data_IF_844204710092
#
_entry.id   IF_844204710092
#
_cell.length_a   1.000
_cell.length_b   1.000
_cell.length_c   1.000
_cell.angle_alpha   90.00
_cell.angle_beta   90.00
_cell.angle_gamma   90.00
#
_symmetry.space_group_name_H-M   'P 1'
#
loop_
_entity.id
_entity.type
_entity.pdbx_description
1 polymer ?
#
# COMPACT_ATOMS: atom_id res chain seq x y z
N UNK A 1 -16.87 35.17 -28.87
CA UNK A 1 -16.15 34.13 -27.89
C UNK A 1 -15.54 34.21 -27.19
N UNK A 2 -15.34 33.30 -26.26
CA UNK A 2 -14.68 33.56 -25.12
C UNK A 2 -13.02 33.83 -25.59
N UNK A 3 -12.91 34.92 -24.41
CA UNK A 3 -11.46 35.39 -24.75
C UNK A 3 -10.15 34.33 -23.69
N UNK A 4 -11.03 33.79 -22.76
CA UNK A 4 -9.92 32.67 -21.91
C UNK A 4 -10.41 31.85 -22.63
N UNK A 5 -8.61 30.72 -22.64
CA UNK A 5 -8.67 29.49 -22.78
C UNK A 5 -8.49 28.88 -22.19
N UNK A 6 -9.11 27.47 -21.84
CA UNK A 6 -8.55 26.57 -21.03
C UNK A 6 -8.30 25.31 -21.41
N UNK A 7 -7.04 24.64 -20.64
CA UNK A 7 -6.38 23.84 -20.64
C UNK A 7 -7.67 22.63 -20.77
N UNK A 8 -6.97 20.52 -21.15
CA UNK A 8 -7.96 20.28 -21.14
C UNK A 8 -7.58 19.51 -19.06
N UNK A 9 -6.91 19.88 -18.42
CA UNK A 9 -6.82 19.53 -17.57
C UNK A 9 -7.49 20.63 -16.70
N UNK A 10 -7.72 21.80 -16.54
CA UNK A 10 -8.46 23.01 -15.97
C UNK A 10 -9.54 22.52 -16.28
N UNK A 11 -10.40 22.20 -17.87
CA UNK A 11 -11.87 21.77 -17.88
C UNK A 11 -12.05 20.65 -16.79
N UNK A 12 -11.66 19.57 -16.64
CA UNK A 12 -11.37 18.66 -15.87
C UNK A 12 -11.69 18.54 -14.52
N UNK A 13 -10.58 19.82 -14.30
CA UNK A 13 -10.50 20.23 -12.42
C UNK A 13 -11.81 20.81 -12.27
N UNK A 14 -12.60 21.21 -12.95
CA UNK A 14 -13.36 22.31 -12.68
C UNK A 14 -14.77 21.74 -12.83
N UNK A 15 -15.17 20.67 -13.97
CA UNK A 15 -15.86 19.70 -13.74
C UNK A 15 -16.05 18.99 -12.62
N UNK A 16 -15.02 18.37 -11.86
CA UNK A 16 -14.74 17.46 -11.02
C UNK A 16 -15.21 17.79 -9.83
N UNK A 17 -15.17 19.67 -9.24
CA UNK A 17 -15.16 20.18 -7.94
C UNK A 17 -16.59 20.64 -8.23
N UNK A 18 -17.08 20.67 -9.41
CA UNK A 18 -18.82 21.16 -9.69
C UNK A 18 -19.51 19.69 -9.61
N UNK A 19 -18.46 18.32 -9.01
CA UNK A 19 -19.40 17.20 -9.07
C UNK A 19 -20.03 16.62 -10.52
N UNK A 20 -19.52 17.25 -12.05
CA UNK A 20 -19.75 16.73 -12.89
C UNK A 20 -21.15 17.69 -13.27
N UNK A 21 -21.48 18.61 -12.59
CA UNK A 21 -22.75 18.94 -12.45
C UNK A 21 -22.77 20.53 -13.40
N UNK A 22 -24.35 20.56 -13.91
CA UNK A 22 -24.34 22.03 -14.67
C UNK A 22 -24.31 23.12 -13.24
N UNK A 23 -23.97 24.44 -13.10
CA UNK A 23 -24.00 25.11 -12.14
C UNK A 23 -25.41 25.73 -12.21
N UNK A 24 -26.02 25.89 -13.21
CA UNK A 24 -27.15 26.71 -13.62
C UNK A 24 -28.50 25.36 -13.25
N UNK A 25 -28.73 23.84 -14.12
CA UNK A 25 -29.53 23.48 -14.18
C UNK A 25 -29.30 22.07 -13.62
N UNK A 26 -28.40 22.12 -12.78
CA UNK A 26 -27.37 20.80 -11.86
C UNK A 26 -28.02 19.39 -12.87
N UNK A 27 -28.14 19.65 -13.90
CA UNK A 27 -28.19 18.24 -14.51
C UNK A 27 -26.83 17.78 -14.98
N UNK A 28 -26.30 16.65 -15.00
CA UNK A 28 -24.59 15.97 -15.13
C UNK A 28 -24.64 16.64 -16.82
N UNK A 29 -23.14 17.05 -16.79
CA UNK A 29 -21.82 17.52 -17.59
C UNK A 29 -21.40 16.16 -18.53
N UNK A 30 -21.28 16.42 -19.80
CA UNK A 30 -20.21 15.54 -20.52
C UNK A 30 -19.38 16.14 -20.46
N UNK A 31 -18.04 15.58 -19.70
CA UNK A 31 -16.61 16.06 -19.79
C UNK A 31 -16.36 16.42 -20.96
N UNK A 32 -16.35 15.82 -22.41
CA UNK A 32 -16.16 16.22 -23.56
C UNK A 32 -17.10 17.39 -24.10
N UNK A 33 -18.34 17.90 -23.41
CA UNK A 33 -18.86 18.64 -23.77
C UNK A 33 -19.74 19.52 -23.02
N UNK A 34 -19.16 20.83 -22.37
CA UNK A 34 -19.82 21.42 -21.47
C UNK A 34 -19.18 22.98 -21.67
N UNK A 35 -19.70 24.26 -21.43
CA UNK A 35 -18.89 25.37 -21.20
C UNK A 35 -18.36 25.95 -19.83
N UNK A 36 -17.77 26.79 -19.66
CA UNK A 36 -17.17 27.53 -19.00
C UNK A 36 -17.51 28.82 -18.66
N UNK A 37 -18.98 29.56 -17.92
CA UNK A 37 -19.28 30.60 -17.70
C UNK A 37 -18.30 31.24 -16.95
N UNK A 38 -18.44 32.52 -17.29
CA UNK A 38 -18.28 33.86 -16.22
C UNK A 38 -19.37 34.35 -15.54
N UNK A 39 -19.78 34.17 -14.02
CA UNK A 39 -20.44 34.54 -13.79
C UNK A 39 -20.71 36.15 -13.98
N UNK A 40 -19.62 37.10 -13.49
CA UNK A 40 -19.50 38.22 -14.22
C UNK A 40 -18.67 38.12 -15.49
N UNK A 41 -19.37 38.76 -16.81
CA UNK A 41 -18.99 38.23 -17.94
C UNK A 41 -17.48 38.95 -18.39
N UNK A 42 -16.55 38.23 -18.97
CA UNK A 42 -15.29 38.38 -19.49
C UNK A 42 -15.66 39.77 -20.51
N UNK A 43 -16.24 39.82 -21.11
CA UNK A 43 -16.30 40.89 -21.86
C UNK A 43 -16.03 42.36 -21.20
N UNK A 44 -16.54 42.24 -19.89
CA UNK A 44 -16.00 43.97 -18.96
C UNK A 44 -14.85 44.07 -18.90
N UNK A 45 -13.87 43.24 -18.98
CA UNK A 45 -12.20 43.33 -19.05
C UNK A 45 -12.33 44.23 -20.42
N UNK A 46 -12.33 44.60 -21.09
CA UNK A 46 -12.61 45.30 -22.12
C UNK A 46 -12.58 46.96 -21.87
N UNK A 47 -13.85 47.05 -21.21
CA UNK A 47 -14.22 48.29 -20.31
C UNK A 47 -14.06 48.41 -19.13
N UNK A 48 -13.20 49.03 -18.36
CA UNK A 48 -12.54 49.19 -17.13
C UNK A 48 -13.56 50.37 -16.50
N UNK A 49 -14.26 51.28 -17.07
CA UNK A 49 -14.50 52.01 -16.51
C UNK A 49 -16.64 51.36 -16.09
N UNK A 50 -16.83 50.66 -16.61
CA UNK A 50 -18.01 49.74 -16.88
C UNK A 50 -17.79 48.57 -16.22
N UNK A 51 -16.64 48.25 -16.00
CA UNK A 51 -16.37 47.10 -14.89
C UNK A 51 -16.24 47.30 -13.45
N UNK A 52 -15.67 48.61 -13.21
CA UNK A 52 -16.06 49.74 -12.17
C UNK A 52 -17.10 49.68 -11.65
N UNK A 53 -17.89 50.37 -12.25
CA UNK A 53 -19.33 50.98 -11.83
C UNK A 53 -19.86 49.24 -11.84
N UNK A 54 -19.86 48.15 -11.98
CA UNK A 54 -20.85 46.68 -11.89
C UNK A 54 -19.62 46.27 -10.56
N UNK A 55 -18.73 46.48 -10.37
CA UNK A 55 -17.87 46.33 -9.07
C UNK A 55 -18.56 46.61 -7.91
N UNK A 56 -18.59 48.09 -7.88
CA UNK A 56 -19.26 48.91 -6.78
C UNK A 56 -21.00 48.86 -6.67
N UNK A 57 -21.51 48.48 -7.44
CA UNK A 57 -23.10 48.14 -7.82
C UNK A 57 -23.21 46.77 -7.13
N UNK A 58 -22.23 45.92 -7.73
CA UNK A 58 -22.63 44.76 -6.77
C UNK A 58 -21.93 44.25 -5.53
N UNK A 59 -21.38 45.27 -4.89
CA UNK A 59 -20.28 44.98 -4.17
C UNK A 59 -19.30 44.09 -4.04
N UNK A 60 -18.21 44.02 -4.59
CA UNK A 60 -17.44 43.26 -4.82
C UNK A 60 -16.16 43.36 -4.56
N UNK A 61 -15.57 42.81 -3.90
CA UNK A 61 -14.07 43.06 -3.29
C UNK A 61 -13.18 43.76 -4.18
N UNK A 62 -12.21 45.08 -3.92
CA UNK A 62 -10.89 45.16 -4.97
C UNK A 62 -9.81 44.46 -5.41
N UNK A 63 -10.08 43.16 -4.52
CA UNK A 63 -8.89 41.93 -5.30
C UNK A 63 -9.82 40.68 -6.07
N UNK A 64 -11.20 41.41 -6.85
CA UNK A 64 -11.64 40.40 -7.47
C UNK A 64 -11.36 40.06 -9.04
N UNK A 65 -11.26 38.90 -9.42
CA UNK A 65 -10.28 38.12 -10.42
C UNK A 65 -11.36 38.28 -11.52
N UNK A 66 -11.61 38.77 -12.50
CA UNK A 66 -12.86 38.69 -13.39
C UNK A 66 -12.54 36.71 -14.24
N UNK A 67 -11.18 36.61 -14.17
CA UNK A 67 -10.53 35.52 -15.18
C UNK A 67 -10.39 34.23 -13.75
N UNK A 68 -10.62 34.84 -12.44
CA UNK A 68 -9.98 33.76 -11.49
C UNK A 68 -10.86 32.72 -11.25
N UNK A 69 -10.84 31.49 -10.88
CA UNK A 69 -12.12 30.25 -10.29
C UNK A 69 -12.83 30.94 -9.68
N UNK A 70 -13.19 31.82 -8.75
CA UNK A 70 -14.20 32.24 -8.42
C UNK A 70 -15.41 32.75 -8.79
N UNK A 71 -14.94 32.97 -10.11
CA UNK A 71 -16.14 33.43 -11.34
C UNK A 71 -16.28 32.92 -12.12
N UNK A 72 -16.00 31.56 -12.14
CA UNK A 72 -15.96 30.19 -13.26
C UNK A 72 -17.25 29.33 -12.81
N UNK A 73 -17.91 29.13 -13.91
CA UNK A 73 -19.10 27.74 -13.17
C UNK A 73 -19.23 27.08 -14.86
N UNK A 74 -19.17 25.79 -14.49
CA UNK A 74 -19.44 24.99 -15.58
C UNK A 74 -20.95 24.76 -15.60
N UNK A 75 -21.13 24.46 -17.16
CA UNK A 75 -22.52 24.66 -17.14
C UNK A 75 -22.91 23.99 -18.73
N UNK A 76 -24.38 23.39 -18.97
CA UNK A 76 -24.65 23.28 -20.51
C UNK A 76 -24.67 24.71 -21.09
N UNK A 77 -23.91 24.13 -22.73
CA UNK A 77 -23.79 25.21 -23.45
C UNK A 77 -24.91 26.01 -24.14
N UNK A 78 -26.42 25.56 -23.98
CA UNK A 78 -27.27 26.44 -23.86
C UNK A 78 -27.62 27.22 -23.03
N UNK A 79 -27.31 26.89 -21.73
CA UNK A 79 -27.42 27.70 -20.94
C UNK A 79 -26.86 29.44 -20.82
N UNK A 80 -25.02 28.99 -21.25
CA UNK A 80 -24.50 29.47 -21.53
C UNK A 80 -24.84 30.44 -22.68
N UNK A 81 -25.36 30.10 -23.72
CA UNK A 81 -25.65 31.26 -24.86
C UNK A 81 -27.00 31.83 -24.43
N UNK A 82 -27.68 31.43 -23.40
CA UNK A 82 -29.18 31.97 -22.93
C UNK A 82 -28.47 33.06 -22.06
N UNK A 83 -27.63 32.74 -21.38
CA UNK A 83 -27.30 34.19 -19.89
C UNK A 83 -26.01 34.89 -21.27
N UNK A 84 -25.67 34.60 -21.81
CA UNK A 84 -24.46 35.62 -22.64
C UNK A 84 -23.49 36.36 -22.09
N UNK A 85 -23.73 37.91 -22.53
CA UNK A 85 -23.07 38.79 -21.87
C UNK A 85 -23.96 39.69 -20.55
N UNK A 86 -24.93 38.95 -20.27
CA UNK A 86 -25.83 39.73 -19.27
C UNK A 86 -25.35 39.57 -18.03
N UNK A 87 -25.37 40.88 -17.25
CA UNK A 87 -24.79 40.91 -15.68
C UNK A 87 -26.22 40.68 -15.36
N UNK A 88 -26.31 39.36 -14.65
CA UNK A 88 -27.80 39.02 -13.62
C UNK A 88 -27.68 39.94 -12.70
N UNK A 89 -29.07 40.21 -12.21
CA UNK A 89 -29.29 41.37 -10.96
C UNK A 89 -28.20 40.58 -9.66
N UNK A 90 -28.23 41.27 -8.75
CA UNK A 90 -27.19 41.54 -7.80
C UNK A 90 -27.50 40.25 -6.59
N UNK A 91 -28.47 39.67 -6.42
CA UNK A 91 -28.86 38.68 -6.11
C UNK A 91 -28.15 37.41 -6.40
N UNK A 92 -28.69 37.05 -7.75
CA UNK A 92 -28.19 35.89 -8.50
C UNK A 92 -26.99 35.78 -8.56
N UNK A 93 -26.33 36.75 -9.06
CA UNK A 93 -24.75 37.41 -9.01
C UNK A 93 -24.34 36.88 -8.09
N UNK A 94 -24.46 37.53 -6.79
CA UNK A 94 -23.86 37.01 -5.16
C UNK A 94 -24.31 35.39 -4.87
N UNK A 95 -25.43 34.86 -5.30
CA UNK A 95 -25.65 33.29 -5.47
C UNK A 95 -24.39 32.50 -5.88
N UNK A 96 -24.34 32.49 -7.57
CA UNK A 96 -23.47 32.32 -8.57
C UNK A 96 -22.08 32.48 -8.28
N UNK A 97 -21.96 33.41 -7.27
CA UNK A 97 -20.15 33.56 -7.29
C UNK A 97 -19.47 33.34 -6.15
N UNK A 98 -21.02 32.70 -4.57
CA UNK A 98 -20.87 31.97 -3.70
C UNK A 98 -20.23 30.74 -4.42
N UNK A 99 -21.29 30.19 -4.76
CA UNK A 99 -20.96 28.77 -5.33
C UNK A 99 -19.77 28.55 -6.00
N UNK A 100 -19.23 29.31 -6.65
CA UNK A 100 -17.55 29.26 -7.43
C UNK A 100 -16.58 29.48 -6.75
N UNK A 101 -17.10 30.25 -6.04
CA UNK A 101 -16.11 30.46 -4.57
C UNK A 101 -15.33 29.57 -3.71
N UNK A 102 -16.62 28.89 -3.59
CA UNK A 102 -16.86 27.32 -2.78
C UNK A 102 -15.92 26.43 -3.32
N UNK A 103 -15.81 26.70 -4.86
CA UNK A 103 -15.11 25.43 -5.50
C UNK A 103 -13.62 25.63 -5.63
N UNK A 104 -13.14 26.96 -5.47
CA UNK A 104 -11.72 27.38 -5.53
C UNK A 104 -10.70 26.27 -5.17
N UNK A 105 -10.89 26.40 -4.26
CA UNK A 105 -9.55 25.20 -3.40
C UNK A 105 -9.43 23.70 -3.89
N UNK A 106 -11.02 23.09 -4.29
CA UNK A 106 -11.64 22.06 -4.55
C UNK A 106 -10.12 21.78 -6.22
N UNK A 107 -10.80 22.96 -6.82
CA UNK A 107 -10.27 22.86 -8.41
C UNK A 107 -8.67 22.89 -8.10
N UNK A 108 -8.33 24.09 -7.58
CA UNK A 108 -6.43 23.99 -7.03
C UNK A 108 -5.77 22.25 -7.47
N UNK A 109 -6.90 21.62 -5.77
CA UNK A 109 -6.56 20.06 -5.45
C UNK A 109 -6.24 19.35 -6.85
N UNK A 110 -7.78 19.57 -7.45
CA UNK A 110 -8.07 18.62 -8.70
C UNK A 110 -7.04 19.04 -9.37
N UNK A 111 -6.43 20.12 -10.01
CA UNK A 111 -5.58 20.10 -10.61
C UNK A 111 -4.33 19.93 -10.88
N UNK A 112 -3.94 19.73 -9.50
CA UNK A 112 -2.52 19.64 -9.00
C UNK A 112 -2.33 17.81 -9.16
N UNK A 113 -3.20 17.41 -8.80
CA UNK A 113 -3.68 15.88 -8.80
C UNK A 113 -3.37 15.48 -10.11
N UNK A 114 -3.62 15.91 -11.30
CA UNK A 114 -4.25 15.76 -12.43
C UNK A 114 -2.65 15.89 -12.93
N UNK A 115 -2.47 17.20 -13.31
CA UNK A 115 -0.89 17.04 -13.21
C UNK A 115 0.24 16.31 -12.91
N UNK A 116 0.24 15.78 -11.60
CA UNK A 116 0.90 14.73 -10.61
C UNK A 116 0.40 13.50 -11.94
N UNK A 117 -0.44 13.20 -11.88
CA UNK A 117 -0.85 12.09 -12.52
C UNK A 117 -0.08 11.83 -14.17
N UNK A 118 -0.33 12.97 -14.76
CA UNK A 118 -0.06 13.08 -15.67
C UNK A 118 1.77 12.78 -15.96
N UNK A 119 2.24 13.84 -15.15
CA UNK A 119 3.72 13.74 -14.70
C UNK A 119 4.33 12.53 -14.52
N UNK A 120 3.83 11.63 -13.66
CA UNK A 120 4.02 10.09 -13.15
C UNK A 120 3.89 9.80 -14.47
N UNK A 121 2.69 9.61 -15.24
CA UNK A 121 2.56 8.47 -16.15
C UNK A 121 3.68 8.75 -17.62
N UNK A 122 4.07 9.60 -18.23
CA UNK A 122 4.95 10.31 -18.69
C UNK A 122 6.51 9.75 -18.09
N UNK A 123 6.84 9.85 -17.19
CA UNK A 123 7.76 9.38 -16.57
C UNK A 123 7.62 8.10 -16.59
N UNK A 124 7.06 7.29 -16.49
CA UNK A 124 6.92 5.43 -16.41
C UNK A 124 7.24 5.17 -17.65
N UNK A 125 6.82 6.03 -18.44
CA UNK A 125 6.55 5.48 -20.38
C UNK A 125 8.11 5.78 -20.70
N UNK A 126 8.49 6.65 -20.32
CA UNK A 126 10.20 7.36 -20.87
C UNK A 126 10.93 6.26 -20.17
N UNK A 127 10.45 5.92 -18.63
CA UNK A 127 11.96 4.68 -18.13
C UNK A 127 11.50 3.52 -18.70
N UNK A 128 10.18 3.07 -18.88
CA UNK A 128 9.93 1.40 -19.89
C UNK A 128 10.38 1.62 -21.23
N UNK A 129 10.77 2.92 -21.82
CA UNK A 129 11.72 3.34 -23.20
C UNK A 129 12.78 3.05 -23.42
N UNK A 130 13.39 3.61 -22.30
CA UNK A 130 14.82 3.70 -21.77
C UNK A 130 15.36 1.99 -21.74
N UNK A 131 14.65 1.30 -21.14
CA UNK A 131 14.85 0.29 -20.82
C UNK A 131 14.69 -0.55 -22.03
N UNK A 132 13.81 -0.94 -22.38
CA UNK A 132 13.87 -1.55 -23.70
C UNK A 132 14.85 -1.09 -24.86
N UNK A 133 15.17 -0.18 -24.88
CA UNK A 133 16.02 0.56 -25.88
C UNK A 133 17.77 -0.10 -25.37
N UNK A 134 17.72 -0.54 -24.03
CA UNK A 134 19.08 -0.65 -23.53
C UNK A 134 19.89 0.88 -23.32
N UNK A 135 18.96 1.41 -23.58
CA UNK A 135 20.18 2.81 -22.99
C UNK A 135 20.15 3.15 -21.25
N UNK A 136 19.05 2.70 -20.29
CA UNK A 136 19.35 2.28 -19.38
C UNK A 136 19.26 0.78 -19.01
N UNK A 137 20.15 0.28 -18.32
CA UNK A 137 19.92 -1.03 -17.35
C UNK A 137 19.06 -0.87 -16.26
N UNK A 138 18.48 -2.18 -15.78
CA UNK A 138 17.90 -2.71 -14.61
C UNK A 138 18.70 -1.70 -13.50
N UNK A 139 20.14 -2.40 -13.30
CA UNK A 139 20.56 -2.38 -12.11
C UNK A 139 21.00 -0.58 -12.06
N UNK A 140 21.14 0.22 -13.03
CA UNK A 140 21.67 1.63 -13.42
C UNK A 140 20.08 2.34 -12.86
N UNK A 141 18.77 1.73 -12.54
CA UNK A 141 17.77 2.31 -12.10
C UNK A 141 17.41 2.21 -10.92
N UNK A 142 17.94 1.02 -10.34
CA UNK A 142 18.39 0.36 -8.92
C UNK A 142 19.09 1.29 -8.31
N UNK A 143 20.26 1.85 -8.94
CA UNK A 143 21.64 2.68 -8.18
C UNK A 143 20.74 4.01 -8.05
N UNK A 144 20.23 4.49 -8.66
CA UNK A 144 19.37 5.65 -8.99
C UNK A 144 18.41 5.87 -7.60
N UNK A 145 17.44 4.54 -7.69
CA UNK A 145 16.60 4.70 -6.75
C UNK A 145 16.92 4.61 -5.37
N UNK A 146 18.48 4.03 -5.30
CA UNK A 146 19.11 4.36 -3.93
C UNK A 146 19.92 5.44 -3.80
N UNK A 147 20.08 6.00 -5.06
CA UNK A 147 20.91 7.99 -4.55
C UNK A 147 20.06 9.10 -4.34
N UNK A 148 18.69 8.48 -4.86
CA UNK A 148 17.71 9.71 -4.45
C UNK A 148 16.66 9.24 -3.55
N UNK A 149 16.81 8.05 -2.91
CA UNK A 149 15.92 7.81 -1.83
C UNK A 149 16.03 8.70 -0.81
N UNK A 150 15.91 9.96 -0.48
CA UNK A 150 15.72 10.66 0.56
C UNK A 150 16.76 9.86 2.36
N UNK A 151 17.50 9.47 2.15
CA UNK A 151 18.56 8.62 3.32
C UNK A 151 18.11 7.46 3.40
N UNK A 152 18.80 6.70 4.14
CA UNK A 152 18.60 5.59 3.57
C UNK A 152 18.42 5.27 5.46
N UNK A 153 17.15 5.79 5.95
CA UNK A 153 16.67 5.16 7.09
C UNK A 153 16.72 3.90 6.65
N UNK A 154 17.00 2.35 7.24
CA UNK A 154 16.51 1.16 6.77
C UNK A 154 15.43 1.45 6.57
N UNK A 155 14.74 1.60 5.60
CA UNK A 155 13.37 1.59 4.91
C UNK A 155 12.99 0.06 4.60
N UNK A 156 12.24 -0.87 4.76
CA UNK A 156 11.96 -2.30 4.40
C UNK A 156 10.72 -2.36 3.57
N UNK A 157 10.65 -2.48 2.72
CA UNK A 157 9.18 -3.03 1.81
C UNK A 157 9.49 -4.25 2.01
N UNK A 158 8.05 -4.01 1.96
CA UNK A 158 7.04 -5.21 2.91
C UNK A 158 6.18 -5.88 1.49
N UNK A 159 6.41 -7.06 1.02
CA UNK A 159 5.74 -8.14 -0.01
C UNK A 159 4.68 -7.92 0.45
N UNK A 160 4.40 -8.74 1.73
CA UNK A 160 2.96 -8.49 2.56
C UNK A 160 2.79 -7.26 3.54
N UNK A 161 1.97 -6.55 3.12
CA UNK A 161 1.77 -5.53 4.21
C UNK A 161 1.47 -5.68 5.70
N UNK A 162 1.81 -5.02 7.10
CA UNK A 162 1.36 -5.18 8.00
C UNK A 162 -0.14 -4.44 7.90
N UNK A 163 -1.04 -4.99 8.73
CA UNK A 163 -2.20 -4.68 9.63
C UNK A 163 -2.50 -4.22 10.76
N UNK A 164 -3.01 -3.03 11.17
CA UNK A 164 -3.15 -2.58 12.87
C UNK A 164 -4.72 -2.68 12.70
N UNK A 165 -5.19 -2.60 13.88
CA UNK A 165 -6.72 -2.36 13.67
C UNK A 165 -7.04 -1.29 13.46
N UNK A 166 -6.40 -0.07 13.76
CA UNK A 166 -7.01 1.29 13.45
C UNK A 166 -5.77 2.26 12.43
N UNK A 167 -5.25 1.49 11.22
CA UNK A 167 -4.47 2.08 10.17
C UNK A 167 -4.71 1.26 9.47
N UNK A 168 -4.38 2.36 8.09
CA UNK A 168 -3.99 1.67 6.84
C UNK A 168 -2.68 0.59 6.62
N UNK A 169 -3.10 -0.25 5.79
CA UNK A 169 -1.84 -1.23 5.12
C UNK A 169 -0.45 -0.33 5.74
N UNK A 170 0.66 -1.04 5.79
CA UNK A 170 1.87 -0.48 6.56
C UNK A 170 2.57 -1.55 5.41
N UNK A 171 3.23 -1.15 4.25
CA UNK A 171 4.14 -1.68 3.38
C UNK A 171 5.43 -1.56 3.14
N UNK A 172 5.90 0.33 3.79
CA UNK A 172 7.15 0.59 4.08
C UNK A 172 7.40 0.97 5.21
N UNK A 173 8.45 -0.03 6.09
CA UNK A 173 8.77 0.16 7.36
C UNK A 173 10.36 0.47 7.57
N UNK A 174 10.26 2.18 8.25
CA UNK A 174 11.49 2.57 8.38
C UNK A 174 12.16 2.13 10.02
N UNK A 175 13.30 1.91 10.18
CA UNK A 175 13.79 1.22 11.47
C UNK A 175 13.00 2.67 12.44
N UNK A 176 13.64 3.33 12.15
CA UNK A 176 13.19 4.52 13.34
C UNK A 176 11.91 4.60 13.87
N UNK A 177 10.67 3.80 13.07
CA UNK A 177 9.31 3.74 13.05
C UNK A 177 9.09 2.37 13.66
N UNK A 178 10.06 1.26 14.00
CA UNK A 178 9.64 0.09 14.50
C UNK A 178 9.19 0.18 15.99
N UNK A 179 9.62 0.73 17.08
CA UNK A 179 9.22 1.17 18.63
C UNK A 179 8.16 1.78 18.52
N UNK A 180 7.51 2.54 17.56
CA UNK A 180 6.12 3.44 17.48
C UNK A 180 5.00 2.06 16.98
N UNK A 181 5.42 1.34 15.61
CA UNK A 181 4.66 0.40 15.63
C UNK A 181 4.59 -0.91 16.21
N UNK A 182 5.43 -0.97 17.36
CA UNK A 182 5.28 -2.02 18.46
C UNK A 182 3.86 -1.91 19.57
N UNK A 183 3.99 -0.88 19.44
CA UNK A 183 2.88 -0.17 20.21
C UNK A 183 1.34 0.05 19.60
N UNK A 184 1.22 -0.03 18.48
CA UNK A 184 -0.04 -0.52 17.66
C UNK A 184 -0.50 -1.57 17.89
N UNK A 185 -1.87 -1.52 18.07
CA UNK A 185 -2.64 -2.74 17.72
C UNK A 185 -3.00 -3.60 17.08
N UNK A 186 -2.58 -5.08 16.67
CA UNK A 186 -2.22 -5.50 16.01
C UNK A 186 -4.01 -6.35 15.38
N UNK A 187 -4.13 -6.00 14.07
CA UNK A 187 -5.51 -6.20 13.45
C UNK A 187 -5.55 -8.01 13.48
N UNK A 188 -6.20 -8.89 14.06
CA UNK A 188 -6.24 -10.26 13.74
C UNK A 188 -7.13 -10.87 12.30
N UNK A 189 -6.58 -10.78 11.35
CA UNK A 189 -7.32 -11.01 10.37
C UNK A 189 -8.75 -9.81 10.18
N UNK A 190 -9.66 -10.78 9.06
CA UNK A 190 -11.04 -10.14 8.96
C UNK A 190 -11.83 -10.22 10.06
N UNK A 191 -11.62 -10.16 11.28
CA UNK A 191 -12.30 -10.25 12.45
C UNK A 191 -12.19 -9.02 13.51
N UNK A 192 -13.02 -8.35 12.85
CA UNK A 192 -13.79 -6.96 13.68
C UNK A 192 -14.12 -6.84 14.97
N UNK A 193 -14.56 -8.19 15.19
CA UNK A 193 -14.34 -7.84 16.82
C UNK A 193 -13.60 -8.85 18.06
N UNK A 194 -12.77 -9.27 17.38
CA UNK A 194 -11.98 -9.82 18.35
C UNK A 194 -10.56 -8.31 18.53
N UNK A 195 -10.41 -7.99 19.97
CA UNK A 195 -9.92 -6.93 20.55
C UNK A 195 -8.31 -7.42 20.92
N UNK A 196 -7.88 -8.99 20.34
CA UNK A 196 -6.49 -9.25 21.14
C UNK A 196 -6.58 -10.34 21.46
N UNK A 197 -5.55 -11.01 21.97
CA UNK A 197 -5.51 -12.54 22.46
C UNK A 197 -5.15 -12.60 23.87
N UNK A 198 -6.02 -13.59 24.36
CA UNK A 198 -6.09 -13.75 26.13
C UNK A 198 -4.62 -15.18 26.15
N UNK A 199 -3.58 -14.71 26.95
CA UNK A 199 -2.70 -15.62 27.35
C UNK A 199 -2.75 -15.94 28.85
N UNK A 200 -2.15 -17.47 28.69
CA UNK A 200 -2.69 -18.17 29.92
C UNK A 200 -1.05 -18.51 30.69
N UNK A 201 -0.70 -17.90 31.78
CA UNK A 201 0.88 -18.73 32.59
C UNK A 201 0.11 -20.23 33.41
N UNK A 202 1.13 -20.43 33.90
CA UNK A 202 0.75 -21.84 34.35
C UNK A 202 0.21 -21.96 35.76
N UNK A 203 -0.07 -20.88 36.60
CA UNK A 203 -0.83 -20.91 37.31
C UNK A 203 -2.23 -20.39 37.35
N UNK A 204 -3.07 -20.73 35.32
CA UNK A 204 -4.15 -20.22 35.08
C UNK A 204 -4.80 -18.46 35.17
N UNK A 205 -3.53 -17.71 35.56
CA UNK A 205 -4.16 -16.24 35.32
C UNK A 205 -3.46 -16.12 33.61
N UNK A 206 -4.66 -15.40 33.42
CA UNK A 206 -4.95 -14.96 31.92
C UNK A 206 -4.73 -13.11 31.90
N UNK A 207 -4.17 -12.91 30.58
CA UNK A 207 -3.80 -11.66 30.14
C UNK A 207 -4.01 -11.51 28.96
N UNK A 208 -4.94 -10.69 28.80
CA UNK A 208 -5.39 -10.02 27.26
C UNK A 208 -4.34 -9.21 26.68
N UNK A 209 -3.63 -9.39 25.62
CA UNK A 209 -3.41 -8.90 24.84
C UNK A 209 -3.01 -7.97 23.56
N UNK A 210 -2.71 -6.54 23.06
CA UNK A 210 -2.98 -6.02 21.81
C UNK A 210 -2.29 -5.74 21.14
N UNK A 211 -0.80 -5.19 21.30
CA UNK A 211 0.00 -4.85 21.15
C UNK A 211 1.34 -5.80 20.74
N UNK A 212 2.04 -5.30 19.92
CA UNK A 212 3.66 -6.38 19.91
C UNK A 212 4.46 -6.13 21.54
N UNK A 213 4.25 -5.05 21.79
CA UNK A 213 5.30 -4.80 23.36
C UNK A 213 4.21 -5.60 24.47
N UNK A 214 3.28 -5.60 24.67
CA UNK A 214 2.16 -6.24 25.69
C UNK A 214 2.24 -7.86 24.83
N UNK A 215 2.48 -8.03 24.20
CA UNK A 215 2.71 -9.80 24.00
C UNK A 215 3.70 -10.46 23.82
N UNK A 216 5.15 -9.43 23.52
CA UNK A 216 6.73 -9.52 24.12
C UNK A 216 6.89 -9.57 25.29
N UNK A 217 6.07 -8.86 26.47
CA UNK A 217 6.42 -8.75 27.91
C UNK A 217 5.79 -9.95 28.24
N UNK A 218 4.56 -10.77 28.11
CA UNK A 218 3.42 -11.46 28.64
C UNK A 218 3.99 -12.79 28.35
N UNK A 219 4.80 -13.03 26.94
CA UNK A 219 6.02 -13.99 27.22
C UNK A 219 7.08 -14.35 27.61
N UNK A 220 7.75 -12.78 27.84
CA UNK A 220 8.78 -13.10 28.88
C UNK A 220 8.47 -12.96 30.57
N UNK A 221 7.18 -13.15 30.80
CA UNK A 221 6.43 -13.24 32.16
C UNK A 221 5.74 -14.66 32.42
N UNK A 222 6.02 -15.50 31.30
CA UNK A 222 6.03 -17.11 31.14
C UNK A 222 4.15 -17.25 30.67
N UNK A 223 3.91 -16.00 30.29
CA UNK A 223 2.40 -16.71 29.56
C UNK A 223 2.62 -17.15 28.10
N UNK A 224 1.41 -17.94 27.85
CA UNK A 224 1.47 -19.01 26.72
C UNK A 224 0.01 -18.86 26.40
N UNK A 225 -0.23 -19.34 24.49
CA UNK A 225 -1.31 -19.83 24.11
C UNK A 225 -1.93 -21.39 24.64
N UNK A 226 -2.90 -21.24 25.45
CA UNK A 226 -3.25 -22.05 25.87
C UNK A 226 -4.23 -23.35 25.08
N UNK A 227 -5.58 -22.47 24.45
CA UNK A 227 -6.18 -23.14 23.71
C UNK A 227 -6.23 -23.03 21.92
N UNK A 228 -6.03 -24.11 21.32
CA UNK A 228 -6.21 -24.03 20.02
C UNK A 228 -6.62 -23.00 19.13
N UNK A 229 -7.63 -22.10 19.89
CA UNK A 229 -8.38 -20.68 19.50
C UNK A 229 -6.88 -19.63 19.93
N UNK A 230 -6.44 -20.36 21.05
CA UNK A 230 -5.03 -18.80 21.31
C UNK A 230 -4.14 -18.95 20.69
N UNK A 231 -4.09 -20.41 20.11
CA UNK A 231 -2.38 -20.45 19.78
C UNK A 231 -2.71 -19.76 18.10
N UNK A 232 -3.98 -20.17 17.21
CA UNK A 232 -4.23 -19.71 16.44
C UNK A 232 -4.19 -18.22 15.94
N UNK A 233 -4.51 -17.48 17.51
CA UNK A 233 -4.72 -15.96 17.21
C UNK A 233 -3.42 -15.43 17.27
N UNK A 234 -2.87 -16.13 18.16
CA UNK A 234 -0.86 -15.75 18.24
C UNK A 234 -0.66 -15.73 17.08
N UNK A 235 -0.66 -16.49 16.31
CA UNK A 235 -0.16 -16.48 14.84
C UNK A 235 -0.06 -15.11 14.60
N UNK A 236 -0.85 -14.50 14.45
CA UNK A 236 -0.66 -12.80 14.18
C UNK A 236 0.34 -12.30 14.83
N UNK A 237 0.08 -12.43 16.03
CA UNK A 237 1.15 -11.48 16.86
C UNK A 237 2.67 -12.04 16.63
N UNK A 238 3.04 -13.47 16.05
CA UNK A 238 4.48 -14.30 16.28
C UNK A 238 4.87 -13.10 14.88
N UNK A 239 3.27 -13.74 14.02
CA UNK A 239 4.03 -12.62 12.43
C UNK A 239 4.17 -11.38 12.73
N UNK A 240 3.61 -10.56 12.84
CA UNK A 240 3.65 -9.03 13.53
C UNK A 240 4.92 -8.69 13.86
N UNK A 241 4.93 -9.22 15.13
CA UNK A 241 6.09 -8.86 15.99
C UNK A 241 7.48 -9.19 15.92
N UNK A 242 7.23 -10.40 15.15
CA UNK A 242 8.29 -11.12 14.70
C UNK A 242 9.40 -10.68 13.55
N UNK A 243 8.57 -10.21 13.12
CA UNK A 243 8.90 -9.15 11.30
C UNK A 243 9.45 -7.60 12.15
N UNK A 244 8.49 -6.96 13.14
CA UNK A 244 9.60 -6.19 13.32
C UNK A 244 10.67 -6.08 14.25
N UNK A 245 10.72 -7.04 15.38
CA UNK A 245 12.15 -7.44 15.76
C UNK A 245 13.53 -7.89 14.64
N UNK A 246 12.64 -8.55 13.71
CA UNK A 246 14.06 -9.14 12.30
C UNK A 246 13.82 -8.30 11.90
N UNK A 247 13.00 -6.99 11.51
CA UNK A 247 13.72 -5.83 11.00
C UNK A 247 14.34 -4.81 11.34
N UNK A 248 14.16 -4.59 12.64
CA UNK A 248 15.38 -4.16 13.73
C UNK A 248 16.51 -4.13 13.78
N UNK A 249 16.77 -5.79 13.71
CA UNK A 249 17.87 -6.49 13.59
C UNK A 249 19.13 -6.31 12.16
N UNK A 250 17.80 -6.05 10.94
CA UNK A 250 18.39 -6.51 10.00
C UNK A 250 19.12 -5.76 9.27
N UNK A 251 20.46 -5.73 8.08
CA UNK A 251 20.76 -4.53 7.13
C UNK A 251 21.09 -5.04 5.78
N UNK A 252 21.16 -4.13 5.05
CA UNK A 252 21.65 -4.18 3.98
C UNK A 252 22.46 -5.82 2.94
N UNK A 253 21.84 -6.20 2.88
CA UNK A 253 22.64 -7.27 2.23
C UNK A 253 24.20 -6.91 1.17
N UNK A 254 25.35 -7.43 1.02
CA UNK A 254 26.33 -7.04 0.91
C UNK A 254 26.08 -8.16 -0.89
N UNK A 255 25.19 -9.50 -0.83
CA UNK A 255 25.93 -10.20 -1.77
C UNK A 255 23.99 -10.85 -1.68
N UNK A 256 23.97 -11.08 -2.79
CA UNK A 256 22.48 -11.65 -2.84
C UNK A 256 22.60 -12.70 -4.06
N UNK A 257 22.23 -14.37 -3.35
CA UNK A 257 21.61 -15.04 -4.17
C UNK A 257 20.32 -15.76 -4.43
N UNK A 258 19.35 -14.95 -4.47
CA UNK A 258 17.95 -14.85 -4.54
C UNK A 258 17.44 -13.54 -5.40
N UNK A 259 17.73 -12.62 -5.29
CA UNK A 259 17.40 -11.27 -6.38
C UNK A 259 17.76 -11.28 -7.55
N UNK A 260 19.09 -12.24 -8.37
CA UNK A 260 19.38 -12.24 -9.33
C UNK A 260 19.93 -13.62 -9.66
N UNK A 261 19.30 -14.59 -10.38
CA UNK A 261 18.00 -14.77 -10.79
C UNK A 261 17.01 -14.61 -9.63
N UNK A 262 15.85 -14.18 -9.36
CA UNK A 262 14.98 -13.94 -8.60
C UNK A 262 14.51 -15.34 -8.35
N UNK A 263 14.83 -15.73 -7.43
CA UNK A 263 13.87 -16.62 -7.06
C UNK A 263 13.33 -16.76 -5.53
N UNK A 264 12.65 -17.53 -4.96
CA UNK A 264 11.64 -17.58 -3.80
C UNK A 264 10.84 -18.84 -3.39
N UNK A 265 9.81 -18.76 -2.91
CA UNK A 265 9.16 -19.80 -2.10
C UNK A 265 8.25 -20.76 -3.23
N UNK A 266 8.46 -20.22 -4.38
CA UNK A 266 7.76 -20.32 -5.86
C UNK A 266 8.54 -21.67 -6.26
N UNK A 267 9.72 -21.34 -6.22
CA UNK A 267 11.16 -22.39 -6.46
C UNK A 267 10.84 -23.38 -5.85
N UNK A 268 9.68 -24.52 -5.95
CA UNK A 268 10.25 -25.87 -5.40
C UNK A 268 11.26 -26.70 -5.52
N UNK A 269 11.95 -26.31 -6.37
CA UNK A 269 13.05 -27.72 -6.19
C UNK A 269 14.55 -26.81 -5.60
N UNK A 270 14.36 -25.69 -5.16
CA UNK A 270 15.03 -25.06 -4.35
C UNK A 270 14.65 -24.79 -2.46
N UNK A 271 13.21 -25.38 -2.66
CA UNK A 271 13.27 -25.46 -1.24
C UNK A 271 13.30 -26.76 -0.38
N UNK A 272 14.54 -27.35 0.50
CA UNK A 272 14.08 -28.59 1.04
C UNK A 272 12.81 -29.26 1.89
N UNK A 273 11.98 -30.60 1.93
CA UNK A 273 11.74 -30.90 2.22
C UNK A 273 11.72 -30.77 3.64
N UNK A 274 13.06 -31.16 4.03
CA UNK A 274 13.03 -30.67 5.39
C UNK A 274 12.36 -29.52 6.43
N UNK A 275 11.56 -28.73 5.25
CA UNK A 275 11.17 -27.21 5.49
C UNK A 275 9.45 -27.75 6.21
N UNK A 276 9.40 -28.49 5.93
CA UNK A 276 8.10 -28.92 5.93
C UNK A 276 7.31 -29.43 7.12
N UNK A 277 6.08 -29.14 8.06
CA UNK A 277 6.10 -29.49 9.18
C UNK A 277 5.93 -30.70 9.28
N UNK A 278 6.36 -31.52 10.47
CA UNK A 278 6.08 -33.32 10.99
C UNK A 278 5.33 -32.74 12.31
N UNK A 279 4.68 -34.11 12.34
CA UNK A 279 4.00 -33.81 13.91
C UNK A 279 4.91 -35.33 14.49
N UNK A 280 5.05 -35.30 15.46
CA UNK A 280 5.84 -35.71 16.07
C UNK A 280 7.60 -36.49 16.14
N UNK A 281 8.61 -37.66 15.99
CA UNK A 281 9.85 -37.23 16.01
C UNK A 281 9.79 -37.41 14.50
N UNK A 282 11.25 -36.57 13.89
CA UNK A 282 11.29 -36.42 13.00
C UNK A 282 11.93 -38.16 12.53
N UNK A 283 11.84 -38.55 11.04
CA UNK A 283 12.27 -39.69 10.75
C UNK A 283 13.76 -39.98 10.70
N UNK A 284 14.12 -40.80 11.25
CA UNK A 284 15.90 -41.12 11.42
C UNK A 284 16.45 -41.11 9.93
N UNK A 285 15.94 -41.03 9.60
CA UNK A 285 16.26 -41.44 7.60
C UNK A 285 15.87 -40.58 6.94
N UNK A 286 15.75 -38.78 7.48
CA UNK A 286 15.29 -37.49 6.78
C UNK A 286 16.15 -37.50 5.35
N UNK A 287 15.75 -37.69 3.68
CA UNK A 287 16.80 -37.36 2.47
C UNK A 287 16.87 -35.80 2.74
N UNK A 288 18.15 -35.64 3.28
CA UNK A 288 18.43 -33.99 3.36
C UNK A 288 18.48 -32.95 1.85
N UNK A 289 18.49 -34.20 0.63
CA UNK A 289 18.44 -33.59 -0.72
C UNK A 289 17.14 -33.62 -0.98
N UNK A 290 15.83 -34.04 -0.90
CA UNK A 290 14.33 -33.82 -0.97
C UNK A 290 13.80 -32.50 -0.90
N UNK A 291 13.40 -32.03 -1.99
CA UNK A 291 12.58 -30.96 -2.17
C UNK A 291 11.42 -30.76 -2.11
N UNK A 292 10.56 -30.16 -2.41
CA UNK A 292 9.33 -29.54 -2.13
C UNK A 292 9.04 -29.93 -3.96
N UNK A 293 9.47 -29.87 -4.58
CA UNK A 293 9.11 -30.34 -6.08
C UNK A 293 9.53 -31.86 -6.28
N UNK A 294 10.63 -32.50 -5.61
CA UNK A 294 10.68 -33.94 -5.49
C UNK A 294 8.96 -34.79 -4.80
N UNK A 295 8.65 -34.01 -3.61
CA UNK A 295 7.59 -34.40 -3.21
C UNK A 295 6.77 -34.16 -3.96
N UNK A 296 6.41 -33.50 -4.83
CA UNK A 296 5.29 -32.61 -5.19
C UNK A 296 5.20 -34.30 -6.91
N UNK A 297 6.46 -34.01 -6.97
CA UNK A 297 6.43 -35.24 -8.57
C UNK A 297 6.13 -36.82 -7.90
N UNK A 298 6.61 -37.12 -6.84
CA UNK A 298 6.22 -38.86 -6.29
C UNK A 298 4.72 -38.51 -5.56
N UNK A 299 3.74 -37.77 -5.97
CA UNK A 299 2.88 -37.01 -4.99
C UNK A 299 2.15 -36.99 -4.30
N UNK A 300 3.00 -36.78 -2.90
CA UNK A 300 3.04 -36.95 -1.29
C UNK A 300 3.29 -35.46 -1.00
N UNK A 301 3.27 -34.48 -1.61
CA UNK A 301 2.82 -33.08 -1.60
C UNK A 301 1.74 -32.74 -3.02
N UNK A 302 0.88 -31.64 -2.21
CA UNK A 302 -0.39 -31.50 -3.84
C UNK A 302 -0.15 -30.29 -3.51
N UNK A 303 0.46 -29.17 -4.58
CA UNK A 303 -0.07 -27.61 -4.40
C UNK A 303 -1.23 -27.26 -4.18
N UNK A 304 -1.55 -26.53 -3.21
CA UNK A 304 -3.43 -25.81 -3.01
C UNK A 304 -3.21 -24.27 -4.01
N UNK A 305 -2.28 -23.72 -3.80
CA UNK A 305 -2.41 -22.25 -4.27
C UNK A 305 -1.10 -21.66 -4.11
N UNK A 306 -0.89 -21.01 -5.26
CA UNK A 306 0.07 -20.10 -5.73
C UNK A 306 -0.35 -18.56 -5.83
N UNK A 307 0.32 -17.57 -5.23
CA UNK A 307 0.54 -16.52 -5.82
C UNK A 307 2.03 -15.94 -5.74
N UNK A 308 2.05 -14.55 -6.14
CA UNK A 308 2.80 -13.81 -6.35
C UNK A 308 4.26 -14.12 -5.43
N UNK A 309 3.92 -14.06 -4.34
CA UNK A 309 4.51 -14.44 -2.82
C UNK A 309 3.88 -15.32 -1.89
N UNK A 310 3.13 -16.49 -1.88
CA UNK A 310 2.75 -17.04 -1.32
C UNK A 310 2.37 -18.75 -2.23
N UNK A 311 3.15 -19.40 -1.27
CA UNK A 311 2.64 -21.12 -1.51
C UNK A 311 1.97 -21.52 -0.49
N UNK A 312 1.29 -22.78 -1.41
CA UNK A 312 0.60 -23.51 0.09
C UNK A 312 0.31 -24.73 -0.74
N UNK A 313 1.02 -25.92 0.32
CA UNK A 313 1.08 -27.16 -0.10
C UNK A 313 0.30 -28.18 1.13
N UNK A 314 -0.01 -29.12 0.52
CA UNK A 314 -0.55 -30.13 1.48
C UNK A 314 0.07 -31.40 1.34
N UNK A 315 0.32 -32.36 2.47
CA UNK A 315 -0.08 -33.77 2.21
C UNK A 315 -1.61 -34.43 2.18
N UNK A 316 -1.85 -35.05 1.31
CA UNK A 316 -3.75 -35.42 1.40
C UNK A 316 -4.16 -35.61 2.69
N UNK A 317 -3.60 -36.48 3.48
CA UNK A 317 -3.74 -36.67 5.14
C UNK A 317 -2.55 -36.94 6.10
N UNK A 318 -2.32 -35.68 6.14
CA UNK A 318 -1.26 -35.32 6.85
C UNK A 318 -1.18 -33.76 7.38
N UNK A 319 0.14 -33.05 7.07
CA UNK A 319 0.14 -31.79 7.40
C UNK A 319 0.02 -30.78 6.27
N UNK A 320 -0.79 -29.19 6.40
CA UNK A 320 -0.72 -28.55 5.37
C UNK A 320 0.11 -27.63 5.86
N UNK A 321 0.80 -26.83 4.86
CA UNK A 321 1.74 -25.47 5.33
C UNK A 321 1.32 -24.37 4.32
N UNK A 322 1.41 -23.45 4.64
CA UNK A 322 1.31 -21.79 3.96
C UNK A 322 2.84 -21.36 4.33
N UNK A 323 3.33 -20.46 3.26
CA UNK A 323 4.62 -20.08 3.31
C UNK A 323 3.88 -18.60 2.50
N UNK A 324 4.29 -17.37 3.03
CA UNK A 324 4.06 -16.09 2.70
C UNK A 324 5.18 -15.47 2.78
N UNK A 325 6.37 -14.75 1.55
CA UNK A 325 7.44 -13.82 1.93
C UNK A 325 6.89 -12.85 1.76
N UNK A 326 7.81 -12.12 2.68
CA UNK A 326 7.16 -10.49 3.50
C UNK A 326 8.47 -9.77 3.08
N UNK A 327 9.37 -10.08 3.54
CA UNK A 327 11.13 -8.84 3.68
C UNK A 327 11.77 -9.62 3.22
N UNK A 328 12.89 -9.05 2.25
CA UNK A 328 13.97 -9.56 1.31
C UNK A 328 15.39 -8.26 2.96
N UNK A 329 16.29 -8.94 3.21
CA UNK A 329 17.59 -8.33 4.14
C UNK A 329 18.45 -9.37 4.25
N UNK A 330 19.26 -8.86 5.07
CA UNK A 330 20.30 -9.44 6.08
C UNK A 330 19.97 -9.45 7.46
N UNK A 331 19.06 -10.87 7.81
CA UNK A 331 18.95 -11.11 9.18
C UNK A 331 19.67 -11.15 10.10
N UNK A 332 20.59 -12.26 9.49
CA UNK A 332 21.96 -12.65 10.06
C UNK A 332 22.98 -12.03 10.44
N UNK A 333 23.24 -11.14 9.82
CA UNK A 333 24.45 -10.30 9.85
C UNK A 333 25.27 -10.74 8.81
N UNK A 334 25.54 -11.87 8.27
CA UNK A 334 26.50 -12.11 7.64
C UNK A 334 26.72 -11.67 5.73
N UNK A 335 26.39 -10.66 5.38
CA UNK A 335 26.11 -9.37 4.73
C UNK A 335 25.49 -10.65 3.48
N UNK A 336 24.80 -11.47 3.78
CA UNK A 336 24.08 -12.49 2.54
C UNK A 336 22.30 -12.26 2.43
N UNK A 337 21.75 -11.52 1.43
CA UNK A 337 20.40 -11.58 1.21
C UNK A 337 19.34 -12.89 1.97
N UNK A 338 18.80 -12.60 2.90
CA UNK A 338 17.52 -13.41 3.60
C UNK A 338 16.00 -13.16 3.08
N UNK A 339 15.73 -14.14 3.13
CA UNK A 339 14.19 -14.04 3.03
C UNK A 339 13.45 -14.46 4.25
N UNK A 340 12.75 -13.54 4.77
CA UNK A 340 11.86 -13.61 5.93
C UNK A 340 9.69 -14.04 5.27
N UNK A 341 9.89 -15.18 6.48
CA UNK A 341 8.25 -15.85 5.68
C UNK A 341 7.45 -15.68 6.84
N UNK A 342 6.22 -15.28 6.76
CA UNK A 342 5.51 -16.20 7.76
C UNK A 342 5.12 -17.49 7.40
N UNK A 343 5.04 -18.14 8.49
CA UNK A 343 4.30 -19.44 8.47
C UNK A 343 3.41 -19.91 8.48
N UNK A 344 2.47 -20.74 8.22
CA UNK A 344 1.54 -21.26 8.88
C UNK A 344 1.09 -22.81 8.45
N UNK A 345 0.76 -23.70 9.54
CA UNK A 345 1.09 -24.99 9.36
C UNK A 345 -0.33 -25.29 10.31
N UNK A 346 -0.75 -26.62 9.41
CA UNK A 346 -2.29 -26.74 10.22
C UNK A 346 -2.76 -28.47 9.92
N UNK A 347 -3.11 -29.18 10.52
CA UNK A 347 -3.34 -30.68 10.02
C UNK A 347 -4.33 -30.47 9.06
N UNK A 348 -4.43 -30.99 7.80
CA UNK A 348 -5.27 -31.22 6.84
C UNK A 348 -6.86 -31.96 6.98
N UNK A 349 -6.48 -32.68 8.82
CA UNK A 349 -7.73 -33.76 8.98
C UNK A 349 -7.84 -32.93 10.77
N UNK A 350 -8.17 -32.35 11.15
CA UNK A 350 -8.74 -31.95 12.47
C UNK A 350 -8.74 -30.61 12.71
N UNK A 351 -8.36 -29.73 13.75
CA UNK A 351 -8.46 -28.35 14.37
C UNK A 351 -7.02 -27.91 14.77
N UNK A 352 -6.35 -28.98 14.71
CA UNK A 352 -4.37 -28.12 14.74
C UNK A 352 -3.82 -27.24 13.91
N UNK A 353 -3.53 -26.12 14.26
CA UNK A 353 -3.05 -25.11 13.75
C UNK A 353 -2.23 -24.13 14.30
N UNK A 354 -1.29 -23.94 13.90
CA UNK A 354 0.54 -22.98 14.37
C UNK A 354 0.93 -22.02 13.54
N UNK A 355 1.46 -21.13 13.53
CA UNK A 355 2.47 -20.31 12.85
C UNK A 355 3.38 -19.68 13.59
N UNK A 356 4.36 -18.97 13.07
CA UNK A 356 5.55 -18.40 13.02
C UNK A 356 6.19 -17.31 12.02
N UNK A 357 7.04 -17.02 12.11
CA UNK A 357 8.13 -16.37 11.42
C UNK A 357 9.15 -17.40 10.92
N UNK A 358 9.68 -17.37 9.63
CA UNK A 358 11.01 -18.34 9.34
C UNK A 358 11.68 -17.90 8.34
N UNK A 359 12.67 -17.43 8.51
CA UNK A 359 13.81 -17.15 7.70
C UNK A 359 14.69 -17.96 6.84
N UNK A 360 14.51 -17.98 5.82
CA UNK A 360 15.61 -18.77 5.31
C UNK A 360 16.67 -18.18 4.33
N UNK A 361 17.95 -18.81 4.07
CA UNK A 361 18.67 -17.80 3.27
C UNK A 361 19.25 -19.15 2.05
N UNK A 362 19.80 -18.11 1.01
CA UNK A 362 20.65 -19.17 -0.24
C UNK A 362 21.71 -18.77 -0.02
N UNK A 363 22.98 -19.69 -0.11
CA UNK A 363 24.32 -19.25 0.05
C UNK A 363 25.14 -19.69 -1.39
N UNK A 364 24.18 -19.80 -2.64
CA UNK A 364 25.06 -20.31 -3.44
C UNK A 364 23.48 -20.28 -4.52
N UNK A 365 24.26 -20.29 -6.07
CA UNK A 365 23.59 -20.10 -6.92
C UNK A 365 22.64 -21.98 -7.82
N UNK A 366 23.76 -22.89 -7.01
CA UNK A 366 23.31 -24.16 -7.56
C UNK A 366 22.81 -24.31 -5.79
N UNK A 367 22.74 -23.72 -4.68
CA UNK A 367 22.08 -24.07 -3.57
C UNK A 367 20.70 -24.54 -3.30
N UNK A 368 19.83 -25.05 -2.54
CA UNK A 368 18.82 -25.04 -1.82
C UNK A 368 18.95 -23.95 -0.80
N UNK A 369 18.01 -23.52 -0.29
CA UNK A 369 17.31 -22.25 1.38
C UNK A 369 17.87 -23.39 2.26
N UNK A 370 18.49 -22.94 3.77
CA UNK A 370 18.62 -23.17 4.64
C UNK A 370 17.76 -22.53 5.74
N UNK A 371 17.29 -23.10 6.59
CA UNK A 371 16.17 -22.43 7.72
C UNK A 371 17.57 -21.74 8.55
N UNK A 372 17.62 -20.33 8.85
CA UNK A 372 18.39 -19.87 9.82
C UNK A 372 17.29 -19.78 11.41
N UNK A 373 18.51 -20.32 12.56
CA UNK A 373 18.16 -20.34 13.58
C UNK A 373 17.97 -18.83 14.06
N UNK A 374 16.63 -18.68 14.71
CA UNK A 374 16.55 -17.44 15.49
C UNK A 374 17.98 -17.02 16.18
N UNK A 375 17.93 -15.28 16.07
CA UNK A 375 19.31 -15.30 17.03
C UNK A 375 18.55 -15.14 18.31
N UNK A 376 19.09 -15.77 19.08
CA UNK A 376 18.66 -15.92 20.80
C UNK A 376 18.87 -14.32 21.73
N UNK A 377 17.63 -14.03 21.03
CA UNK A 377 17.32 -12.42 22.05
C UNK A 377 17.51 -12.14 22.84
#
# INVERSE_FOLDING_TARGET
MSSQKFSSAEREAIWLAHEKKCAYTRELLDVSNFHIDHVVPESLADDAAEFKRIKEELGLPDAFDLFGYGNLLPCRPGANLLKGSLVLDKAHVHFFLGIASSKTSEIEANLLRIERRKNRGRAIILLQQCLERGELSAKEVSDILVKYGEQPEDIFELLEGMQFANSAEVRFVAKAEIETLRDQPIRLGQNDHIDGVTLTNTNHETRLVRTCREYDEALKQGYFAYSNFDIKMSTWFEHQCGLLNSLQAAAAPSVSYVSDPRVGVLDLSLLPFSLFPCIGEAAEEADLNASYQSKVDEGVLVVKRIRQNLLQVEEPEGMGQQLIEVARADFNGDGIEDILLFEYCYATHGTLGFGGIRIITRKSNDGMFETLAPRDA
#
